data_IF_339974957423
#
_entry.id   IF_339974957423
#
_cell.length_a   1.000
_cell.length_b   1.000
_cell.length_c   1.000
_cell.angle_alpha   90.00
_cell.angle_beta   90.00
_cell.angle_gamma   90.00
#
_symmetry.space_group_name_H-M   'P 1'
#
loop_
_entity.id
_entity.type
_entity.pdbx_description
1 polymer ?
#
# COMPACT_ATOMS: atom_id res chain seq x y z
N UNK A 1 -10.08 -25.61 -26.99
CA UNK A 1 -10.19 -24.58 -26.87
C UNK A 1 -10.57 -23.59 -25.93
N UNK A 2 -9.89 -23.94 -24.72
CA UNK A 2 -10.65 -23.13 -23.35
C UNK A 2 -9.27 -22.34 -22.52
N UNK A 3 -8.14 -22.66 -22.74
CA UNK A 3 -7.10 -22.83 -21.63
C UNK A 3 -7.00 -21.24 -21.47
N UNK A 4 -7.09 -20.21 -22.70
CA UNK A 4 -6.63 -18.79 -22.81
C UNK A 4 -8.14 -18.29 -22.14
N UNK A 5 -9.28 -18.94 -22.07
CA UNK A 5 -10.26 -17.99 -20.82
C UNK A 5 -10.37 -18.25 -19.84
N UNK A 6 -9.72 -19.11 -19.23
CA UNK A 6 -9.54 -19.87 -17.87
C UNK A 6 -8.59 -18.39 -17.12
N UNK A 7 -7.17 -18.71 -17.91
CA UNK A 7 -6.23 -17.66 -17.93
C UNK A 7 -6.71 -16.22 -17.53
N UNK A 8 -7.50 -15.65 -18.86
CA UNK A 8 -8.32 -14.14 -18.45
C UNK A 8 -8.95 -14.30 -17.29
N UNK A 9 -9.76 -14.58 -16.60
CA UNK A 9 -10.71 -15.05 -15.65
C UNK A 9 -9.60 -14.77 -14.17
N UNK A 10 -8.96 -15.70 -13.94
CA UNK A 10 -7.84 -15.71 -13.19
C UNK A 10 -7.04 -14.43 -12.88
N UNK A 11 -6.72 -14.22 -14.24
CA UNK A 11 -5.97 -12.58 -14.14
C UNK A 11 -6.31 -11.82 -13.62
N UNK A 12 -7.87 -11.44 -14.22
CA UNK A 12 -8.98 -10.57 -13.82
C UNK A 12 -9.21 -10.58 -11.95
N UNK A 13 -9.27 -11.87 -11.84
CA UNK A 13 -9.69 -11.65 -10.36
C UNK A 13 -8.53 -11.27 -9.60
N UNK A 14 -7.28 -12.08 -9.69
CA UNK A 14 -5.96 -11.52 -9.30
C UNK A 14 -5.59 -10.08 -8.91
N UNK A 15 -5.97 -9.59 -9.70
CA UNK A 15 -6.33 -7.64 -10.39
C UNK A 15 -7.22 -7.30 -9.24
N UNK A 16 -8.42 -7.88 -9.22
CA UNK A 16 -9.00 -7.24 -8.63
C UNK A 16 -9.35 -8.08 -6.79
N UNK A 17 -8.16 -8.93 -6.59
CA UNK A 17 -8.20 -9.26 -5.14
C UNK A 17 -7.06 -7.98 -4.69
N UNK A 18 -5.92 -7.90 -5.35
CA UNK A 18 -4.55 -6.69 -5.14
C UNK A 18 -5.45 -5.47 -5.33
N UNK A 19 -6.41 -4.93 -6.25
CA UNK A 19 -7.07 -4.09 -5.99
C UNK A 19 -7.52 -3.53 -4.59
N UNK A 20 -8.69 -4.81 -4.24
CA UNK A 20 -9.31 -4.08 -2.67
C UNK A 20 -8.56 -4.02 -1.82
N UNK A 21 -7.20 -5.10 -1.60
CA UNK A 21 -6.11 -5.03 -0.84
C UNK A 21 -5.64 -3.67 -1.04
N UNK A 22 -5.31 -2.87 -1.88
CA UNK A 22 -5.02 -1.70 -2.10
C UNK A 22 -5.60 -0.84 -1.14
N UNK A 23 -7.16 -0.84 -2.09
CA UNK A 23 -7.82 0.26 -1.01
C UNK A 23 -8.06 -0.29 0.40
N UNK A 24 -8.20 -1.23 1.15
CA UNK A 24 -8.58 -1.69 1.95
C UNK A 24 -7.49 -1.24 3.32
N UNK A 25 -5.79 -1.44 2.92
CA UNK A 25 -4.86 -0.87 3.43
C UNK A 25 -4.88 1.31 3.54
N UNK A 26 -4.56 1.28 2.75
CA UNK A 26 -4.92 2.76 2.16
C UNK A 26 -5.95 3.48 3.44
N UNK A 27 -7.37 2.99 3.25
CA UNK A 27 -8.56 3.46 4.13
C UNK A 27 -7.82 2.83 5.59
N UNK A 28 -7.44 1.67 6.03
CA UNK A 28 -6.97 1.50 7.27
C UNK A 28 -5.92 2.49 7.75
N UNK A 29 -4.90 2.77 6.57
CA UNK A 29 -3.54 3.48 7.23
C UNK A 29 -3.99 4.76 7.44
N UNK A 30 -5.24 5.71 6.34
CA UNK A 30 -5.72 6.97 6.72
C UNK A 30 -6.52 7.17 8.21
N UNK A 31 -7.17 5.84 8.06
CA UNK A 31 -7.77 6.02 9.49
C UNK A 31 -7.23 6.23 10.33
N UNK A 32 -6.09 5.03 11.04
CA UNK A 32 -5.20 5.04 12.38
C UNK A 32 -3.98 6.01 11.91
N UNK A 33 -3.55 6.91 11.15
CA UNK A 33 -2.61 7.63 10.92
C UNK A 33 -2.88 8.93 9.87
N UNK A 34 -4.18 9.60 10.74
CA UNK A 34 -4.13 10.90 9.61
C UNK A 34 -2.93 11.96 10.14
N UNK A 35 -2.74 12.51 8.92
CA UNK A 35 -1.74 13.72 8.57
C UNK A 35 -0.25 13.05 8.28
N UNK A 36 -0.26 11.04 8.61
CA UNK A 36 0.92 10.46 8.22
C UNK A 36 1.24 10.04 6.93
N UNK A 37 -0.39 9.89 5.94
CA UNK A 37 -0.19 8.76 4.87
C UNK A 37 -1.15 10.05 4.23
N UNK A 38 -0.93 9.74 2.91
CA UNK A 38 -1.27 10.54 1.40
C UNK A 38 -1.69 9.75 0.34
N UNK A 39 -2.56 9.33 0.07
CA UNK A 39 -3.59 8.70 -0.82
C UNK A 39 -4.03 9.47 -2.04
N UNK A 40 -2.96 9.37 -2.85
CA UNK A 40 -3.71 9.68 -4.34
C UNK A 40 -4.72 8.44 -5.10
N UNK A 41 -5.98 9.08 -5.57
CA UNK A 41 -7.03 8.33 -5.97
C UNK A 41 -7.20 8.79 -6.84
N UNK A 42 -7.35 8.17 -8.35
CA UNK A 42 -7.74 9.10 -9.84
C UNK A 42 -8.80 7.89 -10.20
N UNK A 43 -9.29 8.88 -10.86
CA UNK A 43 -11.18 8.07 -11.56
C UNK A 43 -10.34 6.97 -12.84
N UNK A 44 -10.64 5.54 -13.11
CA UNK A 44 -10.64 4.81 -14.05
C UNK A 44 -11.53 4.92 -15.22
N UNK A 45 -10.73 5.41 -16.02
CA UNK A 45 -11.57 5.50 -17.38
C UNK A 45 -12.25 7.07 -17.35
N UNK A 46 -12.76 6.80 -18.83
CA UNK A 46 -13.94 8.15 -18.71
C UNK A 46 -14.92 7.97 -18.16
N UNK A 47 -15.50 6.80 -18.09
CA UNK A 47 -17.22 6.57 -17.73
C UNK A 47 -16.97 5.63 -16.12
N UNK A 48 -15.84 5.54 -15.52
CA UNK A 48 -15.86 4.62 -14.33
C UNK A 48 -16.48 5.91 -12.93
N UNK A 49 -17.28 5.70 -12.44
CA UNK A 49 -17.66 6.91 -11.11
C UNK A 49 -16.74 6.05 -9.90
N UNK A 50 -15.91 5.30 -10.19
CA UNK A 50 -14.99 4.89 -8.47
C UNK A 50 -13.65 5.37 -8.87
N UNK A 51 -13.39 6.36 -8.15
CA UNK A 51 -12.00 6.67 -7.27
C UNK A 51 -11.38 5.61 -7.41
N UNK A 52 -9.65 5.47 -7.50
CA UNK A 52 -9.65 4.04 -6.77
C UNK A 52 -7.98 4.62 -6.46
N UNK A 53 -7.36 3.68 -5.54
CA UNK A 53 -5.77 4.13 -5.04
C UNK A 53 -4.75 3.83 -6.26
N UNK A 54 -4.16 5.04 -6.89
CA UNK A 54 -3.14 5.33 -7.94
C UNK A 54 -1.86 5.29 -7.15
N UNK A 55 -1.72 5.95 -5.90
CA UNK A 55 -0.43 6.18 -4.86
C UNK A 55 -1.08 6.23 -3.53
N UNK A 56 0.21 5.38 -2.58
CA UNK A 56 -0.08 5.55 -1.18
C UNK A 56 1.25 5.79 -0.85
N UNK A 57 1.46 7.04 -0.18
CA UNK A 57 2.86 7.21 0.59
C UNK A 57 2.45 7.21 2.49
N UNK A 58 3.21 6.78 2.70
CA UNK A 58 3.21 6.92 4.57
C UNK A 58 4.63 7.62 5.14
N UNK A 59 4.72 8.24 5.98
CA UNK A 59 5.67 9.07 6.39
C UNK A 59 5.96 8.81 7.74
N UNK A 60 6.85 7.76 7.91
CA UNK A 60 7.32 7.28 9.34
C UNK A 60 8.29 6.95 9.54
N UNK A 61 9.15 7.55 10.74
CA UNK A 61 10.56 7.68 11.31
C UNK A 61 11.63 7.67 10.32
N UNK A 62 11.61 8.83 9.41
CA UNK A 62 12.39 9.65 8.70
C UNK A 62 12.48 8.57 7.32
N UNK A 63 11.34 7.91 6.99
CA UNK A 63 11.20 7.10 5.52
C UNK A 63 9.65 7.46 5.02
N UNK A 64 9.90 7.61 3.72
CA UNK A 64 8.73 7.09 3.03
C UNK A 64 8.50 6.22 2.26
N UNK A 65 7.30 5.33 2.56
CA UNK A 65 7.00 4.06 1.93
C UNK A 65 5.69 4.49 1.01
N UNK A 66 6.07 4.13 0.02
CA UNK A 66 5.38 4.23 -1.10
C UNK A 66 4.76 3.14 -1.96
N UNK A 67 3.70 2.84 -2.21
CA UNK A 67 3.02 2.08 -2.84
C UNK A 67 2.12 2.53 -3.91
N UNK A 68 2.78 2.14 -5.74
CA UNK A 68 2.21 2.81 -6.12
C UNK A 68 0.97 1.51 -7.42
N UNK A 69 0.59 2.07 -7.96
CA UNK A 69 0.10 1.01 -9.22
C UNK A 69 -0.31 1.45 -10.30
N UNK A 70 0.52 0.30 -10.93
CA UNK A 70 0.92 0.21 -12.66
C UNK A 70 -0.20 -0.96 -13.06
N UNK A 71 -1.25 -0.58 -13.39
CA UNK A 71 -2.43 -1.10 -14.06
C UNK A 71 -2.56 -2.26 -13.05
N UNK A 72 -2.13 -3.43 -13.39
CA UNK A 72 -2.14 -4.65 -12.45
C UNK A 72 -1.08 -4.72 -11.78
N UNK A 73 -0.36 -4.05 -11.74
CA UNK A 73 0.91 -4.64 -10.95
C UNK A 73 1.05 -3.31 -9.82
N UNK A 74 1.51 -3.87 -8.53
CA UNK A 74 2.22 -2.79 -7.46
C UNK A 74 3.74 -2.47 -7.72
N UNK A 75 3.88 -1.51 -7.48
CA UNK A 75 5.87 -0.88 -7.06
C UNK A 75 5.31 -0.48 -5.66
N UNK A 76 6.43 -1.16 -4.98
CA UNK A 76 6.81 -0.91 -3.97
C UNK A 76 7.89 -0.37 -3.50
N UNK A 77 8.12 0.76 -3.11
CA UNK A 77 9.71 1.48 -2.72
C UNK A 77 9.06 2.72 -1.20
N UNK A 78 10.77 2.01 -1.00
CA UNK A 78 10.71 3.14 0.37
C UNK A 78 11.93 3.84 0.59
N UNK A 79 11.79 4.97 1.08
CA UNK A 79 13.07 6.38 0.56
C UNK A 79 13.06 6.70 2.26
N UNK A 80 14.43 6.76 2.14
CA UNK A 80 14.99 7.82 3.53
C UNK A 80 15.22 9.33 3.46
N UNK A 81 14.07 9.58 4.31
CA UNK A 81 14.20 11.58 4.22
C UNK A 81 14.69 11.89 5.38
N UNK A 82 15.73 12.44 4.92
CA UNK A 82 16.73 13.12 6.21
C UNK A 82 16.18 14.72 5.95
N UNK A 83 15.82 15.58 6.80
CA UNK A 83 15.33 17.05 6.99
C UNK A 83 14.51 17.74 5.49
N UNK A 84 13.97 16.40 5.15
CA UNK A 84 12.82 16.72 3.79
C UNK A 84 13.59 16.44 2.68
N UNK A 85 14.47 15.90 2.44
CA UNK A 85 15.75 15.69 1.39
C UNK A 85 15.50 14.04 1.35
N UNK A 86 15.32 13.80 0.20
CA UNK A 86 15.45 12.03 0.13
C UNK A 86 16.53 11.78 -0.06
N UNK A 87 17.32 10.65 0.50
CA UNK A 87 18.45 10.74 0.52
C UNK A 87 18.53 9.17 -0.30
N UNK A 88 18.03 8.00 -0.56
CA UNK A 88 18.12 6.74 -1.16
C UNK A 88 16.30 6.54 -1.38
N UNK A 89 16.13 6.12 -2.54
CA UNK A 89 14.98 5.10 -2.87
C UNK A 89 15.49 3.79 -3.09
N UNK A 90 14.56 2.72 -2.43
CA UNK A 90 14.82 1.52 -2.58
C UNK A 90 13.85 0.54 -3.30
N UNK A 91 13.22 0.18 -4.35
CA UNK A 91 12.44 -0.94 -4.69
C UNK A 91 12.68 -1.88 -3.97
N UNK A 92 11.51 -2.22 -2.99
CA UNK A 92 11.09 -3.33 -2.40
C UNK A 92 10.39 -4.49 -2.76
N UNK A 93 10.19 -5.74 -2.74
CA UNK A 93 8.59 -6.76 -3.26
C UNK A 93 7.70 -5.95 -1.94
N UNK A 94 6.51 -6.36 -2.52
CA UNK A 94 5.58 -5.64 -1.51
C UNK A 94 5.54 -6.47 0.32
N UNK A 95 6.09 -7.63 0.38
CA UNK A 95 5.99 -8.42 1.17
C UNK A 95 7.28 -7.52 2.18
N UNK A 96 8.21 -7.61 1.73
CA UNK A 96 9.37 -6.76 2.48
C UNK A 96 9.06 -5.30 2.79
N UNK A 97 7.99 -4.78 1.84
CA UNK A 97 7.62 -3.18 2.11
C UNK A 97 7.05 -2.85 3.34
N UNK A 98 6.06 -3.99 3.46
CA UNK A 98 4.87 -4.28 4.58
C UNK A 98 5.83 -4.92 6.09
N UNK A 99 6.25 -5.53 5.93
CA UNK A 99 6.90 -5.95 7.09
C UNK A 99 8.01 -4.64 7.70
N UNK A 100 8.96 -4.00 6.43
CA UNK A 100 9.09 -2.53 7.04
C UNK A 100 8.25 -1.52 7.26
N UNK A 101 7.26 -1.21 6.60
CA UNK A 101 6.75 -0.30 7.43
C UNK A 101 5.38 -0.68 8.72
N UNK A 102 5.56 -1.85 9.27
CA UNK A 102 4.76 -2.69 10.57
C UNK A 102 5.94 -1.86 11.40
N UNK A 103 7.36 -2.07 11.18
CA UNK A 103 8.77 -2.04 12.14
C UNK A 103 8.43 -0.61 12.15
N UNK A 104 8.15 -0.15 11.55
CA UNK A 104 8.54 1.48 11.47
C UNK A 104 7.45 2.24 12.20
N UNK A 105 6.23 1.97 11.61
CA UNK A 105 4.61 2.12 12.23
C UNK A 105 4.97 1.58 14.33
N UNK A 106 5.58 0.25 14.53
CA UNK A 106 5.32 0.02 15.40
C UNK A 106 6.41 0.62 16.47
N UNK A 107 7.38 1.21 15.35
CA UNK A 107 8.38 2.17 16.75
C UNK A 107 7.79 3.61 17.07
N UNK A 108 7.03 4.51 16.36
CA UNK A 108 6.45 5.49 16.73
C UNK A 108 5.11 4.46 17.59
N UNK A 109 4.93 3.54 17.99
CA UNK A 109 3.71 3.09 18.57
C UNK A 109 4.44 2.69 20.29
N UNK A 110 5.79 3.15 20.62
CA UNK A 110 5.82 3.44 22.09
C UNK A 110 4.64 4.23 22.50
N UNK A 111 3.72 5.04 21.43
CA UNK A 111 2.46 5.60 22.33
C UNK A 111 1.10 5.25 21.60
N UNK A 112 0.91 4.08 20.85
CA UNK A 112 -0.05 4.14 20.15
C UNK A 112 -0.12 2.11 19.48
N UNK A 113 -0.63 1.33 20.68
CA UNK A 113 -0.72 0.09 20.84
C UNK A 113 -1.72 -0.41 20.10
N UNK A 114 -2.65 0.10 19.41
CA UNK A 114 -3.59 -0.78 18.52
C UNK A 114 -3.58 -0.58 17.27
N UNK A 115 -2.30 -0.46 16.45
CA UNK A 115 -2.15 -0.23 14.80
C UNK A 115 -1.36 -1.68 14.92
N UNK A 116 -0.03 -1.68 15.39
CA UNK A 116 0.40 -2.86 15.29
C UNK A 116 -0.17 -3.90 15.63
N UNK A 117 -1.16 -4.37 16.52
CA UNK A 117 -1.69 -5.32 17.01
C UNK A 117 -2.67 -6.14 15.75
N UNK A 118 -3.28 -4.73 15.37
CA UNK A 118 -4.56 -4.82 14.14
C UNK A 118 -3.67 -5.51 12.56
N UNK A 119 -2.81 -4.99 12.43
CA UNK A 119 -2.02 -5.21 11.04
C UNK A 119 -0.87 -6.81 11.49
N UNK A 120 -0.63 -7.25 12.83
CA UNK A 120 -0.29 -8.86 13.11
C UNK A 120 -1.56 -9.66 12.91
N UNK A 121 -2.95 -9.21 13.53
CA UNK A 121 -3.63 -10.08 13.60
C UNK A 121 -4.18 -10.56 11.62
N UNK A 122 -4.34 -9.51 11.11
CA UNK A 122 -4.19 -9.39 9.49
C UNK A 122 -3.14 -10.51 8.69
N UNK A 123 -2.10 -10.10 9.07
CA UNK A 123 -0.68 -11.02 8.49
C UNK A 123 -0.81 -12.83 8.92
N UNK A 124 -1.97 -13.15 9.95
CA UNK A 124 -1.93 -14.16 10.65
C UNK A 124 -3.55 -14.67 9.81
N UNK A 125 -3.90 -13.98 9.69
CA UNK A 125 -5.49 -15.15 8.79
C UNK A 125 -5.02 -14.80 7.40
#
# INVERSE_FOLDING_TARGET
>A
MSGYEESAAWLRRAQTDLQAFVEALADRLEGDMPGLVEVERKREGLFSGKRQVVEMRVHVDGYDYILSRDGARVLTRRSRVVRGVVLRHEDLPLQDWLQGLVQDVGKLSGQMQGVSQALHDFLLH
#
